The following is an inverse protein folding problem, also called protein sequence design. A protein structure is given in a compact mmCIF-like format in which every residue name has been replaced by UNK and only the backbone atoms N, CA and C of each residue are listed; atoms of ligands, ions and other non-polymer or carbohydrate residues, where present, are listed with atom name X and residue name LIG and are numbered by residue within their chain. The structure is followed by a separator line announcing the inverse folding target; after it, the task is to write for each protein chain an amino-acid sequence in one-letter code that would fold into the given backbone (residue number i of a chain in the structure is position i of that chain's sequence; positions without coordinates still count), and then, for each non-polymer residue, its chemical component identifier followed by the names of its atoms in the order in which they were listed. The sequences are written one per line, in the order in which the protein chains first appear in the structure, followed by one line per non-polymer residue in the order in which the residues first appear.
data_IF_604324560311
#
_entry.id   IF_604324560311
#
_cell.length_a   1.000
_cell.length_b   1.000
_cell.length_c   1.000
_cell.angle_alpha   90.00
_cell.angle_beta   90.00
_cell.angle_gamma   90.00
#
_symmetry.space_group_name_H-M   'P 1'
#
loop_
_entity.id
_entity.type
_entity.pdbx_description
1 polymer ?
#
# COMPACT_ATOMS: atom_id res chain seq x y z
N UNK A 1 12.15 28.31 -33.88
CA UNK A 1 13.91 28.02 -33.80
C UNK A 1 14.17 29.31 -34.40
N UNK A 2 14.27 29.53 -35.62
CA UNK A 2 14.51 30.93 -36.17
C UNK A 2 14.39 32.19 -35.40
N UNK A 3 13.23 32.41 -34.53
CA UNK A 3 12.75 33.39 -33.95
C UNK A 3 13.61 33.29 -32.27
N UNK A 4 13.80 32.21 -31.95
CA UNK A 4 14.39 31.89 -30.62
C UNK A 4 15.83 32.65 -31.09
N UNK A 5 16.67 31.88 -31.94
CA UNK A 5 17.95 32.61 -32.62
C UNK A 5 17.91 33.77 -32.53
N UNK A 6 16.96 34.53 -33.15
CA UNK A 6 17.17 36.15 -33.59
C UNK A 6 17.17 37.12 -31.98
N UNK A 7 15.67 36.51 -30.98
CA UNK A 7 16.11 36.71 -30.04
C UNK A 7 17.41 37.24 -28.92
N UNK A 8 18.12 35.84 -28.87
CA UNK A 8 19.13 35.51 -28.60
C UNK A 8 20.42 36.05 -28.81
N UNK A 9 20.29 36.18 -30.37
CA UNK A 9 21.53 37.41 -31.01
C UNK A 9 20.86 38.96 -30.22
N UNK A 10 19.69 39.45 -30.26
CA UNK A 10 19.72 40.68 -29.73
C UNK A 10 19.71 40.77 -28.36
N UNK A 11 19.73 39.88 -27.71
CA UNK A 11 19.97 39.61 -26.22
C UNK A 11 21.74 39.32 -25.72
N UNK A 12 22.25 39.33 -27.02
CA UNK A 12 24.00 39.20 -26.97
C UNK A 12 24.31 37.59 -26.61
N UNK A 13 23.27 36.68 -26.32
CA UNK A 13 23.06 35.44 -26.32
C UNK A 13 23.98 34.36 -26.98
N UNK A 14 24.97 34.01 -26.83
CA UNK A 14 25.41 32.32 -27.61
C UNK A 14 24.27 31.63 -27.88
N UNK A 15 23.57 31.16 -28.60
CA UNK A 15 22.87 29.94 -28.77
C UNK A 15 23.00 29.29 -30.16
N UNK A 16 23.29 27.89 -29.60
CA UNK A 16 23.70 27.19 -30.84
C UNK A 16 22.26 26.42 -30.88
N UNK A 17 22.20 25.66 -32.45
CA UNK A 17 21.11 25.71 -33.08
C UNK A 17 20.48 24.46 -32.56
N UNK A 18 21.53 23.24 -31.84
CA UNK A 18 21.59 21.93 -31.50
C UNK A 18 21.46 21.77 -30.33
N UNK A 19 21.77 22.90 -29.41
CA UNK A 19 21.18 23.00 -28.07
C UNK A 19 19.76 23.14 -27.70
N UNK A 20 19.26 24.06 -28.91
CA UNK A 20 17.45 24.23 -28.67
C UNK A 20 17.11 22.76 -29.54
N UNK A 21 17.29 21.93 -30.90
CA UNK A 21 16.72 20.44 -30.88
C UNK A 21 17.10 20.04 -30.05
N UNK A 22 18.34 19.38 -28.57
CA UNK A 22 17.85 19.10 -27.61
C UNK A 22 16.96 19.28 -26.89
N UNK A 23 16.68 20.44 -26.71
CA UNK A 23 15.68 20.93 -25.60
C UNK A 23 14.39 20.20 -26.31
N UNK A 24 14.08 20.82 -27.15
CA UNK A 24 12.73 20.66 -28.05
C UNK A 24 12.72 19.01 -28.03
N UNK A 25 13.77 18.58 -28.21
CA UNK A 25 13.37 16.64 -27.83
C UNK A 25 13.20 16.35 -26.47
N UNK A 26 14.05 16.87 -25.75
CA UNK A 26 13.19 16.05 -24.09
C UNK A 26 12.03 16.81 -23.95
N UNK A 27 11.47 18.06 -23.95
CA UNK A 27 10.43 18.02 -24.07
C UNK A 27 9.21 17.40 -24.95
N UNK A 28 9.86 16.74 -25.88
CA UNK A 28 8.54 16.08 -26.65
C UNK A 28 8.65 14.96 -26.04
N UNK A 29 9.78 14.67 -25.10
CA UNK A 29 9.76 12.95 -24.38
C UNK A 29 9.21 12.97 -22.91
N UNK A 30 8.78 14.50 -22.38
CA UNK A 30 8.15 14.97 -20.98
C UNK A 30 6.56 14.47 -21.27
N UNK A 31 6.10 13.86 -20.11
CA UNK A 31 4.82 13.62 -19.91
C UNK A 31 3.78 14.55 -20.14
N UNK A 32 2.61 14.99 -20.65
CA UNK A 32 2.00 16.02 -20.69
C UNK A 32 1.37 15.78 -19.35
N UNK A 33 0.68 17.33 -18.93
CA UNK A 33 0.08 16.96 -17.97
C UNK A 33 -1.46 15.84 -17.47
N UNK A 34 -1.76 15.94 -19.01
CA UNK A 34 -3.68 14.96 -18.78
C UNK A 34 -2.70 13.32 -18.78
N UNK A 35 -1.47 13.40 -19.05
CA UNK A 35 -1.21 11.84 -19.17
C UNK A 35 -0.56 11.77 -17.83
N UNK A 36 -0.07 12.89 -16.82
CA UNK A 36 0.40 12.55 -15.48
C UNK A 36 -0.89 12.48 -14.70
N UNK A 37 -2.06 13.13 -14.83
CA UNK A 37 -3.35 12.85 -14.16
C UNK A 37 -4.19 11.46 -14.81
N UNK A 38 -4.01 11.08 -16.09
CA UNK A 38 -4.73 9.99 -16.33
C UNK A 38 -4.02 8.84 -15.14
N UNK A 39 -2.14 9.34 -15.26
CA UNK A 39 -1.64 7.65 -14.39
C UNK A 39 -1.50 8.26 -12.49
N UNK A 40 -2.34 9.77 -12.33
CA UNK A 40 -2.54 9.48 -10.92
C UNK A 40 -3.83 9.30 -10.65
N UNK A 41 -4.64 9.03 -11.46
CA UNK A 41 -5.89 8.55 -11.47
C UNK A 41 -6.09 7.08 -11.54
N UNK A 42 -5.42 6.27 -12.49
CA UNK A 42 -5.82 5.33 -12.47
C UNK A 42 -5.07 4.52 -11.42
N UNK A 43 -3.45 5.06 -11.28
CA UNK A 43 -3.08 4.86 -9.60
C UNK A 43 -3.99 4.81 -8.39
N UNK A 44 -4.80 5.63 -8.09
CA UNK A 44 -5.74 6.24 -7.22
C UNK A 44 -7.25 5.15 -7.25
N UNK A 45 -7.57 5.17 -8.53
CA UNK A 45 -8.53 3.53 -8.89
C UNK A 45 -7.94 2.36 -8.43
N UNK A 46 -7.08 1.75 -9.33
CA UNK A 46 -6.45 0.73 -8.29
C UNK A 46 -5.86 0.81 -6.78
N UNK A 47 -5.52 1.25 -6.42
CA UNK A 47 -6.12 1.63 -5.31
C UNK A 47 -7.35 1.76 -4.55
N UNK A 48 -7.99 2.61 -4.64
CA UNK A 48 -9.46 2.24 -4.24
C UNK A 48 -10.48 0.84 -4.76
N UNK A 49 -9.88 0.20 -5.60
CA UNK A 49 -10.18 -1.36 -5.87
C UNK A 49 -9.69 -2.01 -4.98
N UNK A 50 -8.35 -2.48 -4.85
CA UNK A 50 -7.72 -2.44 -3.66
C UNK A 50 -8.08 -2.16 -2.28
N UNK A 51 -8.89 -1.22 -2.14
CA UNK A 51 -9.36 -0.68 -0.80
C UNK A 51 -10.50 -0.55 -0.28
N UNK A 52 -11.51 -1.23 -1.24
CA UNK A 52 -12.92 -1.60 -0.98
C UNK A 52 -13.03 -2.54 -0.17
N UNK A 53 -13.30 -2.73 0.80
CA UNK A 53 -13.55 -4.10 1.93
C UNK A 53 -15.02 -4.07 0.96
N UNK A 54 -14.76 -5.31 0.20
CA UNK A 54 -16.30 -6.02 -0.25
C UNK A 54 -16.82 -6.59 1.35
N UNK A 55 -17.53 -6.13 2.28
CA UNK A 55 -18.04 -6.65 3.35
C UNK A 55 -18.73 -7.54 3.17
N UNK A 56 -18.63 -8.38 2.02
CA UNK A 56 -19.69 -9.84 1.35
C UNK A 56 -18.50 -10.83 0.45
N UNK A 57 -17.10 -10.77 0.56
CA UNK A 57 -16.33 -11.63 -0.03
C UNK A 57 -16.58 -12.68 1.58
N UNK A 58 -18.11 -13.49 1.12
CA UNK A 58 -17.95 -14.67 1.87
C UNK A 58 -16.97 -15.88 1.06
N UNK A 59 -15.59 -16.06 1.08
CA UNK A 59 -15.02 -16.95 0.98
C UNK A 59 -15.81 -18.27 1.61
N UNK A 60 -15.82 -18.82 0.13
CA UNK A 60 -16.52 -20.48 0.05
C UNK A 60 -16.58 -21.20 0.97
N UNK A 61 -15.16 -21.27 1.69
CA UNK A 61 -14.63 -21.49 3.05
C UNK A 61 -15.12 -21.74 4.12
N UNK A 62 -16.04 -20.51 4.48
CA UNK A 62 -16.24 -20.43 5.34
C UNK A 62 -15.61 -20.10 7.19
N UNK A 63 -15.89 -19.51 8.13
CA UNK A 63 -15.33 -18.74 8.63
C UNK A 63 -14.37 -19.54 9.28
N UNK A 64 -12.91 -18.84 9.37
CA UNK A 64 -11.83 -19.94 10.24
C UNK A 64 -12.37 -20.12 11.37
N UNK A 65 -11.69 -21.77 11.76
CA UNK A 65 -12.28 -21.53 12.92
C UNK A 65 -11.52 -21.22 14.14
N UNK A 66 -11.61 -20.98 15.26
CA UNK A 66 -11.14 -20.96 16.61
C UNK A 66 -10.04 -20.97 16.60
N UNK A 67 -9.92 -22.46 16.93
CA UNK A 67 -8.57 -23.12 16.92
C UNK A 67 -7.34 -22.65 16.07
N UNK A 68 -7.69 -22.74 14.55
CA UNK A 68 -6.89 -22.47 13.56
C UNK A 68 -6.62 -21.18 13.82
N UNK A 69 -7.22 -19.95 14.52
CA UNK A 69 -6.91 -18.50 14.68
C UNK A 69 -5.74 -18.44 15.56
N UNK A 70 -6.17 -19.49 16.66
CA UNK A 70 -4.97 -19.23 17.50
C UNK A 70 -3.58 -20.09 17.79
N UNK A 71 -3.68 -20.75 16.49
CA UNK A 71 -2.53 -21.23 16.16
C UNK A 71 -1.55 -20.79 15.16
N UNK A 72 -2.59 -19.97 14.15
CA UNK A 72 -1.52 -18.47 13.07
C UNK A 72 -1.38 -17.52 14.17
N UNK A 73 -2.09 -17.17 15.51
CA UNK A 73 -1.14 -16.33 16.47
C UNK A 73 0.14 -16.93 16.71
N UNK A 74 0.22 -18.22 17.29
CA UNK A 74 1.67 -19.01 17.88
C UNK A 74 2.99 -18.88 16.81
N UNK A 75 2.27 -18.92 15.40
CA UNK A 75 3.28 -18.93 14.33
C UNK A 75 3.79 -17.75 13.98
N UNK A 76 2.60 -16.93 14.14
CA UNK A 76 3.00 -15.39 14.23
C UNK A 76 4.00 -15.12 14.71
N UNK A 77 3.58 -14.99 16.11
CA UNK A 77 4.99 -14.52 17.60
C UNK A 77 6.32 -15.35 17.18
N UNK A 78 6.32 -16.95 16.80
CA UNK A 78 7.30 -17.37 16.69
C UNK A 78 8.05 -16.85 15.52
N UNK A 79 7.47 -16.46 14.62
CA UNK A 79 7.74 -15.66 13.28
C UNK A 79 8.88 -14.63 13.99
N UNK A 80 8.62 -13.25 14.20
CA UNK A 80 8.62 -12.00 15.08
C UNK A 80 9.31 -12.13 16.06
N UNK A 81 9.83 -13.53 16.26
CA UNK A 81 10.65 -13.73 17.79
C UNK A 81 12.33 -14.13 17.17
N UNK A 82 11.86 -15.04 15.88
CA UNK A 82 12.76 -15.77 15.24
C UNK A 82 13.10 -14.45 14.31
N UNK A 83 12.94 -13.49 13.72
CA UNK A 83 13.07 -12.52 12.87
C UNK A 83 13.72 -11.32 13.52
N UNK A 84 13.01 -11.24 14.90
CA UNK A 84 14.11 -10.06 15.97
C UNK A 84 15.44 -10.50 16.52
N UNK A 85 15.17 -12.10 16.21
CA UNK A 85 16.66 -12.49 16.92
C UNK A 85 17.96 -12.25 16.27
N UNK A 86 17.69 -12.69 14.90
CA UNK A 86 18.64 -12.64 13.61
C UNK A 86 18.86 -11.71 13.25
N UNK A 87 17.88 -10.59 13.00
CA UNK A 87 17.97 -9.19 11.79
C UNK A 87 19.03 -8.20 12.17
N UNK A 88 20.05 -7.58 11.89
CA UNK A 88 20.99 -6.94 12.38
C UNK A 88 19.81 -5.58 12.57
N UNK A 89 18.91 -5.24 11.82
CA UNK A 89 18.41 -3.64 11.85
C UNK A 89 17.44 -3.92 12.59
N UNK A 90 16.88 -3.97 13.77
CA UNK A 90 15.45 -4.26 14.76
C UNK A 90 14.75 -3.35 14.53
N UNK A 91 15.04 -2.27 14.18
CA UNK A 91 13.97 -0.87 13.94
C UNK A 91 12.89 -1.36 13.24
N UNK A 92 13.74 -1.72 11.63
CA UNK A 92 12.82 -1.99 10.72
C UNK A 92 12.14 -3.20 10.40
N UNK A 93 12.94 -4.25 11.51
CA UNK A 93 11.54 -5.68 11.62
C UNK A 93 10.20 -4.89 12.41
N UNK A 94 10.47 -4.10 13.60
CA UNK A 94 9.42 -3.92 14.46
C UNK A 94 8.46 -3.22 13.42
N UNK A 95 9.11 -2.02 12.51
CA UNK A 95 8.23 -1.55 11.97
C UNK A 95 7.49 -2.65 11.04
N UNK A 96 7.82 -3.58 10.21
CA UNK A 96 7.37 -4.58 9.19
C UNK A 96 6.57 -5.16 10.30
N UNK A 97 6.92 -5.66 11.20
CA UNK A 97 6.04 -6.63 12.41
C UNK A 97 4.63 -6.02 12.65
N UNK A 98 4.49 -4.13 12.93
CA UNK A 98 3.52 -3.31 13.45
C UNK A 98 2.70 -3.54 12.43
N UNK A 99 3.03 -3.18 11.23
CA UNK A 99 2.42 -3.17 9.80
C UNK A 99 1.49 -4.42 9.86
N UNK A 100 2.12 -5.67 9.99
CA UNK A 100 1.34 -7.00 9.91
C UNK A 100 0.27 -7.00 10.90
N UNK A 101 0.25 -6.37 11.80
CA UNK A 101 0.13 -6.60 13.26
C UNK A 101 -1.38 -5.42 13.21
N UNK A 102 -1.04 -4.39 12.33
CA UNK A 102 -2.29 -3.28 12.12
C UNK A 102 -3.03 -3.93 11.01
N UNK A 103 -2.46 -4.60 10.09
CA UNK A 103 -3.07 -5.21 8.71
C UNK A 103 -3.64 -6.06 8.84
N UNK A 104 -2.74 -7.28 9.11
CA UNK A 104 -3.33 -8.76 8.88
C UNK A 104 -4.01 -9.25 10.59
N UNK A 105 -3.23 -9.15 11.51
CA UNK A 105 -3.54 -9.57 12.55
C UNK A 105 -4.29 -9.57 13.25
N UNK A 106 -4.90 -7.84 13.51
CA UNK A 106 -5.85 -7.17 14.16
C UNK A 106 -7.11 -7.84 13.57
N UNK A 107 -7.44 -7.85 12.56
CA UNK A 107 -8.44 -8.58 11.60
C UNK A 107 -8.81 -10.12 12.07
N UNK A 108 -7.94 -11.02 12.67
CA UNK A 108 -8.51 -12.23 13.24
C UNK A 108 -8.28 -11.77 14.90
N UNK A 109 -7.65 -10.61 15.45
CA UNK A 109 -8.40 -10.57 17.21
C UNK A 109 -9.54 -9.98 17.14
N UNK A 110 -9.99 -8.93 16.24
CA UNK A 110 -11.75 -8.65 15.76
C UNK A 110 -12.58 -9.97 15.81
N UNK A 111 -12.37 -10.92 15.41
CA UNK A 111 -12.85 -11.86 15.02
C UNK A 111 -13.15 -13.03 16.16
N UNK A 112 -12.14 -13.01 16.96
CA UNK A 112 -11.97 -13.74 18.25
C UNK A 112 -12.62 -13.10 19.67
N UNK A 113 -12.62 -11.97 19.54
CA UNK A 113 -13.75 -10.93 20.48
C UNK A 113 -14.82 -11.06 19.77
N UNK A 114 -15.55 -11.39 18.89
CA UNK A 114 -16.50 -11.34 18.24
C UNK A 114 -17.22 -12.65 19.25
N UNK A 115 -16.67 -13.56 18.98
CA UNK A 115 -16.85 -15.32 19.33
C UNK A 115 -16.98 -15.29 20.47
N UNK A 116 -16.20 -14.36 21.42
CA UNK A 116 -15.76 -14.90 23.02
C UNK A 116 -17.33 -14.16 23.35
N UNK A 117 -17.80 -13.02 22.80
CA UNK A 117 -18.73 -12.28 23.20
C UNK A 117 -20.04 -13.12 23.36
N UNK A 118 -20.07 -13.49 21.71
CA UNK A 118 -21.17 -14.42 21.70
C UNK A 118 -21.16 -15.35 22.75
N UNK A 119 -20.38 -16.40 23.08
CA UNK A 119 -20.05 -17.91 23.23
C UNK A 119 -20.52 -17.68 25.22
N UNK A 120 -20.32 -16.04 25.39
CA UNK A 120 -20.76 -15.36 27.19
C UNK A 120 -21.90 -14.88 26.49
N UNK A 121 -22.84 -14.42 25.64
CA UNK A 121 -24.50 -14.27 25.72
C UNK A 121 -25.09 -15.40 25.70
N UNK A 122 -24.26 -16.31 24.87
CA UNK A 122 -25.13 -17.61 24.50
C UNK A 122 -24.99 -18.94 26.26
N UNK A 123 -24.17 -18.57 27.30
CA UNK A 123 -23.95 -18.65 28.50
C UNK A 123 -24.95 -17.87 29.39
N UNK A 124 -25.17 -16.78 29.75
CA UNK A 124 -25.98 -15.92 30.17
C UNK A 124 -27.34 -16.42 29.74
N UNK A 125 -27.77 -16.25 28.76
CA UNK A 125 -29.37 -16.61 28.13
C UNK A 125 -29.72 -18.21 28.25
N UNK A 126 -28.44 -19.28 28.20
CA UNK A 126 -29.02 -20.49 28.68
C UNK A 126 -28.78 -21.23 29.58
N UNK A 127 -28.36 -20.05 30.46
CA UNK A 127 -28.37 -20.83 31.97
C UNK A 127 -29.43 -20.85 32.84
N UNK A 128 -29.78 -22.36 33.58
CA UNK A 128 -30.95 -22.89 34.11
C UNK A 128 -31.53 -21.80 35.57
#
# INVERSE_FOLDING_TARGET
MEEILTTARDLELEVKEDDIEDLIKRHEDELTIEELQEILNEEHQETQRNVSPSEQEEDERGPMPTSAIKDLFKKWDAVRAMVLEWHPNQADICRVGDLCNDNAINYFRKILKKREKQSTLDMFFNAP
#
